data_IF_996290025227
#
_entry.id   IF_996290025227
#
_cell.length_a   1.000
_cell.length_b   1.000
_cell.length_c   1.000
_cell.angle_alpha   90.00
_cell.angle_beta   90.00
_cell.angle_gamma   90.00
#
_symmetry.space_group_name_H-M   'P 1'
#
loop_
_entity.id
_entity.type
_entity.pdbx_description
1 polymer ?
#
# COMPACT_ATOMS: atom_id res chain seq x y z
N UNK A 1 13.33 5.16 -5.83
CA UNK A 1 12.99 3.37 -5.22
C UNK A 1 13.88 2.81 -4.74
N UNK A 2 13.82 1.68 -3.84
CA UNK A 2 14.69 0.99 -4.05
C UNK A 2 14.94 -0.14 -4.69
N UNK A 3 15.74 -0.75 -5.20
CA UNK A 3 16.26 -1.77 -6.21
C UNK A 3 15.68 -3.20 -5.62
N UNK A 4 15.41 -3.22 -4.77
CA UNK A 4 15.19 -4.36 -3.97
C UNK A 4 13.28 -4.78 -4.07
N UNK A 5 12.81 -3.96 -4.08
CA UNK A 5 11.55 -4.00 -4.44
C UNK A 5 11.07 -4.83 -5.55
N UNK A 6 11.57 -4.92 -7.15
CA UNK A 6 11.72 -5.48 -8.06
C UNK A 6 11.61 -7.12 -7.54
N UNK A 7 12.33 -7.18 -6.24
CA UNK A 7 11.93 -9.26 -6.28
C UNK A 7 10.95 -9.10 -4.87
N UNK A 8 10.51 -8.06 -4.54
CA UNK A 8 9.57 -8.38 -3.22
C UNK A 8 8.04 -8.73 -3.73
N UNK A 9 7.41 -9.10 -4.96
CA UNK A 9 6.70 -9.46 -5.54
C UNK A 9 6.61 -10.91 -5.60
N UNK A 10 7.47 -11.56 -5.82
CA UNK A 10 7.78 -12.75 -6.04
C UNK A 10 7.47 -13.19 -4.06
N UNK A 11 7.22 -12.73 -3.30
CA UNK A 11 7.45 -13.02 -2.13
C UNK A 11 5.71 -13.11 -1.47
N UNK A 12 5.17 -12.53 -1.98
CA UNK A 12 3.35 -12.31 -1.87
C UNK A 12 3.23 -13.69 -2.72
N UNK A 13 3.91 -14.12 -4.25
CA UNK A 13 3.14 -14.84 -5.06
C UNK A 13 3.26 -16.62 -4.00
N UNK A 14 4.62 -16.61 -3.41
CA UNK A 14 4.88 -17.68 -2.28
C UNK A 14 4.29 -17.62 -1.26
N UNK A 15 3.79 -16.86 -0.88
CA UNK A 15 3.22 -16.61 0.69
C UNK A 15 1.63 -16.73 0.18
N UNK A 16 1.39 -16.09 -1.04
CA UNK A 16 -0.18 -16.23 -1.27
C UNK A 16 -0.91 -18.21 -1.89
N UNK A 17 -0.05 -18.51 -2.38
CA UNK A 17 -0.16 -20.11 -3.16
C UNK A 17 0.91 -21.01 -1.82
N UNK A 18 1.73 -20.36 -1.45
CA UNK A 18 2.57 -21.66 -0.07
C UNK A 18 2.16 -21.82 0.77
N UNK A 19 1.21 -20.49 1.34
CA UNK A 19 0.17 -20.34 2.45
C UNK A 19 -0.87 -21.49 2.59
N UNK A 20 -1.55 -21.92 1.31
CA UNK A 20 -3.02 -22.95 1.36
C UNK A 20 -2.20 -24.34 1.82
N UNK A 21 -1.12 -24.61 1.48
CA UNK A 21 -0.35 -25.68 2.04
C UNK A 21 0.46 -25.61 3.31
N UNK A 22 1.32 -24.62 3.61
CA UNK A 22 2.22 -24.14 4.68
C UNK A 22 1.42 -23.06 5.74
N UNK A 23 0.37 -22.87 7.07
CA UNK A 23 -0.08 -22.12 7.25
C UNK A 23 0.88 -21.41 7.89
N UNK A 24 2.16 -22.23 8.60
CA UNK A 24 3.21 -21.20 9.09
C UNK A 24 3.53 -20.03 8.39
N UNK A 25 3.79 -19.87 7.01
CA UNK A 25 3.70 -19.09 5.99
C UNK A 25 2.73 -17.54 6.46
N UNK A 26 2.09 -18.09 6.99
CA UNK A 26 1.09 -16.48 7.41
C UNK A 26 2.06 -15.73 8.81
N UNK A 27 3.03 -16.45 9.30
CA UNK A 27 3.64 -15.24 9.87
C UNK A 27 4.56 -14.61 9.68
N UNK A 28 5.37 -14.70 8.49
CA UNK A 28 5.85 -13.81 7.53
C UNK A 28 5.09 -12.63 7.18
N UNK A 29 3.78 -12.80 6.54
CA UNK A 29 3.05 -11.52 7.07
C UNK A 29 3.00 -10.98 8.09
N UNK A 30 2.63 -11.41 9.08
CA UNK A 30 2.35 -11.04 10.51
C UNK A 30 4.11 -9.88 10.94
N UNK A 31 4.91 -10.81 10.22
CA UNK A 31 6.33 -9.93 10.26
C UNK A 31 6.54 -8.71 9.46
N UNK A 32 5.99 -8.63 8.30
CA UNK A 32 5.94 -7.47 7.40
C UNK A 32 4.94 -6.68 8.02
N UNK A 33 3.49 -6.80 8.23
CA UNK A 33 3.03 -5.96 9.03
C UNK A 33 3.62 -5.11 10.01
N UNK A 34 3.91 -6.04 11.10
CA UNK A 34 4.89 -5.20 12.07
C UNK A 34 5.84 -4.45 11.60
N UNK A 35 6.77 -4.64 10.91
CA UNK A 35 7.73 -3.60 10.18
C UNK A 35 6.89 -2.56 9.60
N UNK A 36 5.96 -2.60 9.05
CA UNK A 36 5.06 -1.62 8.27
C UNK A 36 4.20 -0.46 9.38
N UNK A 37 4.01 -1.08 10.48
CA UNK A 37 3.67 -0.30 11.44
C UNK A 37 4.99 0.52 12.64
N UNK A 38 5.66 0.04 12.16
CA UNK A 38 6.88 0.86 13.49
C UNK A 38 7.38 1.41 12.06
N UNK A 39 7.73 1.40 10.96
CA UNK A 39 8.05 2.11 9.89
C UNK A 39 7.78 3.38 9.49
N UNK A 40 6.03 2.99 9.64
CA UNK A 40 4.93 4.66 9.60
C UNK A 40 5.17 5.14 10.41
N UNK A 41 5.36 5.31 12.37
CA UNK A 41 5.80 5.93 12.97
C UNK A 41 7.14 7.03 12.89
N UNK A 42 7.90 6.46 11.71
CA UNK A 42 9.13 7.47 11.84
C UNK A 42 8.82 7.61 9.91
N UNK A 43 8.63 7.25 9.01
CA UNK A 43 8.52 7.34 7.85
C UNK A 43 7.21 7.86 7.01
N UNK A 44 5.92 7.33 8.28
CA UNK A 44 4.76 7.72 7.59
C UNK A 44 4.14 6.44 5.99
N UNK A 45 4.09 6.45 5.48
CA UNK A 45 3.23 5.56 4.29
C UNK A 45 4.71 5.19 3.33
N UNK A 46 5.80 5.44 3.79
CA UNK A 46 7.67 5.23 2.72
C UNK A 46 7.25 3.86 2.87
N UNK A 47 6.69 3.03 3.33
CA UNK A 47 7.14 1.42 2.94
C UNK A 47 6.13 1.10 1.92
N UNK A 48 5.03 1.38 2.10
CA UNK A 48 4.07 1.37 0.53
C UNK A 48 4.73 1.63 -0.50
N UNK A 49 5.57 2.85 -0.50
CA UNK A 49 6.14 2.69 -1.99
C UNK A 49 7.58 2.44 -1.91
N UNK A 50 8.21 1.55 -1.19
CA UNK A 50 9.88 1.35 -1.23
C UNK A 50 9.46 -0.19 -0.70
N UNK A 51 8.88 -0.92 -0.30
CA UNK A 51 8.75 -2.02 0.50
C UNK A 51 7.82 -3.16 0.80
N UNK A 52 6.53 -2.27 0.30
CA UNK A 52 5.51 -3.35 0.38
C UNK A 52 5.56 -4.83 -0.92
N UNK A 53 5.69 -5.77 -0.42
CA UNK A 53 5.23 -6.62 -0.83
C UNK A 53 4.54 -6.97 -2.27
N UNK A 54 2.62 -6.42 -1.73
CA UNK A 54 2.20 -6.11 -2.82
C UNK A 54 2.00 -5.04 -3.14
N UNK A 55 2.73 -4.20 -3.02
CA UNK A 55 2.69 -2.76 -3.98
C UNK A 55 3.38 -3.02 -5.06
N UNK A 56 4.94 -3.99 -5.04
CA UNK A 56 5.26 -4.56 -5.78
C UNK A 56 4.77 -5.37 -6.97
N UNK A 57 3.97 -6.05 -6.29
CA UNK A 57 3.24 -6.87 -7.16
C UNK A 57 2.19 -6.41 -8.28
N UNK A 58 1.81 -5.12 -7.79
CA UNK A 58 0.78 -4.16 -8.47
C UNK A 58 1.24 -3.29 -9.51
N UNK A 59 2.67 -2.50 -9.57
CA UNK A 59 3.49 -1.55 -10.11
C UNK A 59 4.21 -2.68 -10.88
N UNK A 60 4.74 -3.98 -10.87
CA UNK A 60 5.15 -5.15 -12.14
C UNK A 60 4.29 -5.60 -13.11
N UNK A 61 3.88 -6.31 -12.27
CA UNK A 61 2.63 -7.27 -13.42
C UNK A 61 1.28 -6.31 -13.25
N UNK A 62 0.24 -5.83 -12.23
CA UNK A 62 -1.06 -5.15 -12.83
C UNK A 62 -0.79 -3.99 -13.86
N UNK A 63 0.77 -3.12 -13.63
CA UNK A 63 0.80 -1.98 -14.77
C UNK A 63 0.83 -2.57 -15.71
N UNK A 64 1.31 -3.34 -15.81
CA UNK A 64 1.15 -4.31 -17.63
C UNK A 64 0.08 -4.80 -18.12
N UNK A 65 -1.41 -4.78 -17.24
CA UNK A 65 -2.41 -5.45 -17.44
C UNK A 65 -3.65 -4.05 -16.86
N UNK A 66 -2.94 -3.16 -16.34
CA UNK A 66 -4.20 -1.89 -16.06
C UNK A 66 -4.30 -1.45 -17.17
N UNK A 67 -5.96 -1.10 -17.39
CA UNK A 67 -6.15 0.22 -18.21
C UNK A 67 -6.15 1.35 -18.04
N UNK A 68 -5.41 1.62 -17.30
CA UNK A 68 -4.66 3.19 -17.11
C UNK A 68 -5.66 4.01 -16.74
N UNK A 69 -6.60 3.33 -15.88
CA UNK A 69 -7.65 4.61 -15.80
C UNK A 69 -7.53 5.45 -14.58
N UNK A 70 -7.86 6.31 -14.47
CA UNK A 70 -7.89 7.42 -13.42
C UNK A 70 -8.52 7.13 -12.20
N UNK A 71 -8.17 6.99 -10.72
CA UNK A 71 -8.77 6.49 -9.78
C UNK A 71 -9.71 7.51 -9.58
N UNK A 72 -11.28 6.88 -9.17
CA UNK A 72 -11.92 8.00 -8.70
C UNK A 72 -12.05 8.27 -7.99
N UNK A 73 -12.39 9.59 -7.38
CA UNK A 73 -12.19 10.39 -5.84
C UNK A 73 -13.51 9.83 -5.07
N UNK A 74 -14.29 9.09 -5.26
CA UNK A 74 -15.32 8.34 -4.58
C UNK A 74 -14.02 7.31 -3.35
N UNK A 75 -12.78 6.40 -4.10
CA UNK A 75 -12.27 5.53 -3.68
C UNK A 75 -11.11 6.10 -2.74
N UNK A 76 -10.86 7.44 -3.11
CA UNK A 76 -10.05 8.17 -2.40
C UNK A 76 -10.59 8.73 -0.74
N UNK A 77 -12.10 9.16 -1.17
CA UNK A 77 -12.89 9.58 0.28
C UNK A 77 -12.63 8.53 1.52
N UNK A 78 -12.62 9.87 2.40
CA UNK A 78 -12.66 8.85 3.65
C UNK A 78 -13.94 8.57 3.77
N UNK A 79 -15.07 8.99 3.44
CA UNK A 79 -16.24 8.22 3.42
C UNK A 79 -16.54 6.93 3.09
N UNK A 80 -15.96 6.05 2.12
CA UNK A 80 -15.30 4.71 1.92
C UNK A 80 -14.34 4.73 2.01
N UNK A 81 -13.44 4.70 2.48
CA UNK A 81 -11.77 4.26 3.35
C UNK A 81 -12.26 3.87 4.44
N UNK A 82 -12.73 4.71 5.58
CA UNK A 82 -13.11 4.38 6.63
C UNK A 82 -13.59 3.35 7.07
N UNK A 83 -15.14 3.18 6.51
CA UNK A 83 -15.87 1.96 7.00
C UNK A 83 -15.64 0.74 6.36
N UNK A 84 -14.81 0.99 5.37
CA UNK A 84 -14.15 -0.65 5.11
C UNK A 84 -12.76 -0.73 5.77
N UNK A 85 -12.10 0.16 6.18
CA UNK A 85 -11.37 -0.31 6.96
C UNK A 85 -11.88 -1.06 8.32
N UNK A 86 -12.80 -0.11 8.98
CA UNK A 86 -13.47 -0.88 10.19
C UNK A 86 -13.76 -2.28 9.52
N UNK A 87 -14.50 -2.17 8.50
CA UNK A 87 -15.03 -3.72 8.65
C UNK A 87 -14.31 -4.78 8.39
N UNK A 88 -12.92 -4.59 7.37
CA UNK A 88 -11.79 -5.45 7.33
C UNK A 88 -11.12 -5.89 8.50
N UNK A 89 -10.88 -4.85 9.55
CA UNK A 89 -10.40 -5.21 10.91
C UNK A 89 -11.08 -5.72 11.99
N UNK A 90 -12.43 -5.48 11.84
CA UNK A 90 -13.54 -6.10 12.39
C UNK A 90 -13.50 -7.43 12.10
N UNK A 91 -13.64 -7.70 11.05
CA UNK A 91 -13.40 -9.27 10.62
C UNK A 91 -12.46 -10.28 10.78
N UNK A 92 -11.11 -9.38 10.72
CA UNK A 92 -10.36 -9.83 11.48
C UNK A 92 -10.31 -10.19 12.77
N UNK A 93 -10.00 -9.15 14.04
CA UNK A 93 -10.58 -9.46 15.53
C UNK A 93 -11.64 -10.42 15.42
N UNK A 94 -13.17 -10.48 14.90
CA UNK A 94 -14.02 -11.68 14.69
C UNK A 94 -13.46 -12.97 14.88
N UNK A 95 -12.48 -13.22 13.39
CA UNK A 95 -12.29 -14.64 12.88
C UNK A 95 -10.89 -14.60 14.11
N UNK A 96 -10.34 -14.08 14.63
CA UNK A 96 -9.33 -14.19 15.72
C UNK A 96 -9.91 -14.70 16.89
N UNK A 97 -10.79 -14.28 17.60
CA UNK A 97 -11.44 -14.18 18.61
C UNK A 97 -12.27 -15.37 19.00
N UNK A 98 -13.13 -16.06 17.65
CA UNK A 98 -13.24 -17.45 17.77
C UNK A 98 -12.45 -18.81 17.53
N UNK A 99 -11.04 -18.26 17.50
CA UNK A 99 -9.88 -19.20 17.10
C UNK A 99 -8.75 -19.57 18.56
N UNK A 100 -8.93 -18.32 19.47
CA UNK A 100 -8.29 -17.71 20.24
C UNK A 100 -8.71 -18.68 21.50
N UNK A 101 -9.80 -19.67 21.71
CA UNK A 101 -9.98 -20.37 23.05
C UNK A 101 -9.64 -22.01 22.40
N UNK A 102 -9.39 -22.07 20.99
CA UNK A 102 -8.65 -23.64 20.30
C UNK A 102 -7.06 -24.04 20.90
N UNK A 103 -7.19 -25.05 20.67
CA UNK A 103 -5.72 -25.82 20.82
C UNK A 103 -4.67 -25.69 19.84
N UNK A 104 -5.38 -25.73 18.56
CA UNK A 104 -4.37 -25.06 17.83
C UNK A 104 -4.49 -24.22 17.12
N UNK A 105 -4.61 -22.95 18.13
CA UNK A 105 -4.40 -21.79 17.96
C UNK A 105 -3.11 -20.94 16.42
N UNK A 106 -2.02 -21.37 16.89
CA UNK A 106 -1.27 -21.48 15.66
C UNK A 106 -1.63 -21.72 14.03
N UNK A 107 -1.82 -22.70 13.98
CA UNK A 107 -1.95 -22.96 12.38
C UNK A 107 -3.08 -22.27 12.11
N UNK A 108 -4.18 -22.26 12.86
CA UNK A 108 -5.81 -21.42 12.64
C UNK A 108 -5.37 -20.56 12.33
N UNK A 109 -4.39 -19.62 13.05
CA UNK A 109 -4.33 -18.21 12.61
C UNK A 109 -3.23 -17.89 11.64
N UNK A 110 -2.29 -18.98 11.11
CA UNK A 110 -1.42 -18.74 9.95
C UNK A 110 -2.96 -18.48 8.42
N UNK A 111 -3.62 -19.69 8.50
CA UNK A 111 -5.03 -20.23 8.08
C UNK A 111 -5.46 -18.71 7.47
N UNK A 112 -6.18 -18.23 9.03
CA UNK A 112 -6.75 -16.53 8.85
C UNK A 112 -6.14 -15.82 7.79
N UNK A 113 -4.59 -15.25 8.34
CA UNK A 113 -3.33 -14.34 7.77
C UNK A 113 -3.29 -14.32 5.92
N UNK A 114 -3.72 -15.73 5.92
CA UNK A 114 -3.21 -15.93 4.62
C UNK A 114 -4.78 -15.94 3.93
N UNK A 115 -5.92 -16.31 4.39
CA UNK A 115 -6.89 -16.19 3.40
C UNK A 115 -7.25 -14.75 3.49
N UNK A 116 -6.95 -14.06 4.34
CA UNK A 116 -7.19 -12.23 4.19
C UNK A 116 -6.20 -11.93 3.09
N UNK A 117 -5.18 -12.59 3.24
CA UNK A 117 -4.41 -12.02 1.72
C UNK A 117 -4.31 -12.05 0.74
N UNK A 118 -5.46 -13.49 0.27
CA UNK A 118 -5.91 -13.90 -0.86
C UNK A 118 -6.87 -13.01 -1.38
N UNK A 119 -7.86 -12.72 -0.17
CA UNK A 119 -9.76 -12.44 -0.41
C UNK A 119 -8.76 -10.77 -1.24
N UNK A 120 -7.82 -10.03 -0.05
CA UNK A 120 -7.32 -8.47 -0.49
C UNK A 120 -6.33 -8.23 -1.73
N UNK A 121 -5.80 -10.13 -2.37
CA UNK A 121 -4.99 -9.61 -3.36
C UNK A 121 -5.34 -9.74 -4.36
N UNK A 122 -6.86 -10.50 -4.31
CA UNK A 122 -7.96 -10.69 -5.65
C UNK A 122 -8.23 -9.53 -5.61
N UNK A 123 -9.02 -8.80 -4.78
CA UNK A 123 -9.47 -7.66 -4.52
C UNK A 123 -8.63 -6.30 -5.30
N UNK A 124 -7.55 -6.29 -5.21
CA UNK A 124 -6.43 -5.96 -5.70
C UNK A 124 -5.91 -6.13 -7.13
N UNK A 125 -6.12 -6.83 -7.58
CA UNK A 125 -5.89 -7.60 -8.87
C UNK A 125 -7.57 -6.77 -9.71
N UNK A 126 -8.16 -7.04 -9.06
CA UNK A 126 -9.88 -6.83 -9.74
C UNK A 126 -9.58 -4.92 -9.94
N UNK A 127 -9.69 -4.28 -8.75
CA UNK A 127 -9.43 -2.79 -8.87
C UNK A 127 -7.90 -2.45 -9.77
N UNK A 128 -7.12 -3.21 -9.35
CA UNK A 128 -5.98 -2.34 -10.27
C UNK A 128 -6.01 -2.75 -11.47
N UNK A 129 -6.52 -4.26 -12.38
CA UNK A 129 -6.82 -4.13 -13.45
C UNK A 129 -7.29 -3.27 -14.20
N UNK A 130 -8.90 -2.76 -13.27
CA UNK A 130 -9.71 -2.24 -13.70
C UNK A 130 -9.71 -0.63 -13.74
N UNK A 131 -9.34 -0.28 -12.84
CA UNK A 131 -8.78 1.16 -12.61
C UNK A 131 -6.81 1.26 -12.69
N UNK A 132 -6.29 1.73 -11.87
CA UNK A 132 -5.00 2.13 -12.10
C UNK A 132 -4.26 1.13 -11.03
N UNK A 133 -3.32 0.08 -11.36
CA UNK A 133 -1.93 -0.91 -10.60
C UNK A 133 -2.24 -0.43 -8.75
N UNK A 134 -1.86 1.01 -8.49
CA UNK A 134 -2.27 1.03 -7.19
C UNK A 134 -3.42 1.89 -6.64
N UNK A 135 -4.59 1.49 -7.20
CA UNK A 135 -6.27 2.09 -6.75
C UNK A 135 -6.48 1.24 -5.48
N UNK A 136 -5.76 -0.41 -5.34
CA UNK A 136 -6.21 -1.18 -4.10
C UNK A 136 -5.37 -0.13 -2.84
N UNK A 137 -3.97 0.29 -2.88
CA UNK A 137 -3.54 1.44 -2.38
C UNK A 137 -3.78 2.45 -1.31
N UNK A 138 -5.25 2.92 -1.88
CA UNK A 138 -5.90 4.06 -1.55
C UNK A 138 -6.51 3.39 -0.94
N UNK A 139 -7.81 2.33 -0.93
CA UNK A 139 -8.10 1.83 0.31
C UNK A 139 -7.86 0.81 1.00
N UNK A 140 -6.28 0.49 1.02
CA UNK A 140 -6.02 -0.62 1.71
C UNK A 140 -5.99 0.06 3.71
N UNK A 141 -6.24 -1.02 4.30
CA UNK A 141 -6.36 -1.15 5.72
C UNK A 141 -5.21 -0.75 6.49
N UNK A 142 -4.14 -0.96 6.06
CA UNK A 142 -2.67 -0.81 6.35
C UNK A 142 -2.64 0.35 6.12
N UNK A 143 -2.74 0.53 4.78
CA UNK A 143 -2.37 1.88 4.13
C UNK A 143 -3.20 3.37 4.87
N UNK A 144 -3.72 3.21 5.31
CA UNK A 144 -5.60 3.67 6.20
C UNK A 144 -4.42 4.08 7.50
N UNK A 145 -3.92 2.84 8.04
CA UNK A 145 -3.60 2.91 9.42
C UNK A 145 -2.50 3.93 9.46
N UNK A 146 -1.68 3.54 8.57
CA UNK A 146 -0.02 4.69 8.31
C UNK A 146 -0.22 5.88 8.06
N UNK A 147 -1.93 6.09 7.72
CA UNK A 147 -2.15 7.64 7.07
C UNK A 147 -2.44 8.15 8.50
N UNK A 148 -3.06 7.55 9.22
CA UNK A 148 -2.94 7.80 10.87
C UNK A 148 -2.20 8.32 11.65
N UNK A 149 -0.78 7.27 11.51
CA UNK A 149 -0.04 6.92 12.71
C UNK A 149 0.97 7.88 12.35
N UNK A 150 1.64 8.09 10.87
CA UNK A 150 2.44 9.21 10.25
C UNK A 150 2.26 9.96 9.54
N UNK A 151 0.95 10.44 9.19
CA UNK A 151 0.34 11.07 8.17
C UNK A 151 1.38 12.68 7.70
N UNK A 152 1.89 12.86 8.42
CA UNK A 152 2.57 14.09 8.98
C UNK A 152 3.93 14.35 9.43
N UNK A 153 4.72 12.82 9.24
CA UNK A 153 6.11 12.61 8.66
C UNK A 153 6.59 12.37 7.71
N UNK A 154 8.28 13.45 7.35
CA UNK A 154 8.31 12.40 6.33
C UNK A 154 7.86 13.36 4.86
N UNK A 155 7.41 14.67 4.99
CA UNK A 155 6.34 15.35 4.00
C UNK A 155 7.55 15.50 2.67
N UNK A 156 6.86 15.36 1.84
CA UNK A 156 7.61 15.58 0.19
C UNK A 156 7.48 17.22 0.32
N UNK A 157 8.46 18.25 -0.02
CA UNK A 157 8.98 19.72 0.04
C UNK A 157 8.60 19.72 -1.20
N UNK A 158 7.89 21.19 -1.52
CA UNK A 158 8.29 21.73 -2.80
C UNK A 158 9.23 23.21 -2.94
N UNK A 159 10.21 23.75 -3.70
CA UNK A 159 10.19 24.73 -4.21
C UNK A 159 9.64 25.71 -4.73
N UNK A 160 9.31 26.47 -4.65
CA UNK A 160 8.10 26.73 -5.76
C UNK A 160 9.32 27.55 -6.83
N UNK A 161 9.96 28.71 -6.79
CA UNK A 161 10.87 29.40 -6.62
C UNK A 161 11.46 28.61 -7.92
N UNK A 162 11.86 27.06 -7.88
CA UNK A 162 12.33 26.76 -9.02
C UNK A 162 11.47 25.68 -10.03
N UNK A 163 10.09 25.94 -9.58
CA UNK A 163 8.98 24.75 -10.27
C UNK A 163 8.78 26.02 -11.65
N UNK A 164 8.61 25.03 -12.71
CA UNK A 164 8.25 25.59 -14.03
C UNK A 164 6.97 24.42 -14.53
N UNK A 165 5.78 24.56 -13.46
CA UNK A 165 4.86 24.02 -13.76
C UNK A 165 4.52 23.02 -15.06
N UNK A 166 5.80 22.23 -15.34
CA UNK A 166 5.68 20.95 -16.35
C UNK A 166 4.53 19.63 -16.17
N UNK A 167 3.89 19.91 -15.07
CA UNK A 167 3.04 18.64 -14.63
C UNK A 167 4.05 16.79 -14.93
N UNK A 168 5.17 17.01 -14.88
CA UNK A 168 5.86 15.63 -14.82
C UNK A 168 5.71 14.94 -13.41
N UNK A 169 5.72 15.61 -12.54
CA UNK A 169 5.58 15.04 -11.14
C UNK A 169 4.38 14.25 -10.96
N UNK A 170 2.94 15.19 -11.26
CA UNK A 170 1.61 14.45 -11.38
C UNK A 170 1.50 13.15 -12.65
N UNK A 171 2.06 12.89 -13.38
CA UNK A 171 2.20 12.28 -14.63
C UNK A 171 2.88 10.85 -14.06
N UNK A 172 3.81 11.38 -13.09
CA UNK A 172 4.56 9.74 -12.98
C UNK A 172 4.12 9.59 -11.48
N UNK A 173 3.29 9.99 -10.88
CA UNK A 173 2.54 9.97 -9.19
C UNK A 173 1.71 8.74 -9.33
N UNK A 174 1.84 7.38 -9.00
CA UNK A 174 1.36 6.11 -8.73
C UNK A 174 -0.10 6.88 -8.20
N UNK A 175 -0.02 7.36 -6.98
CA UNK A 175 -1.48 7.59 -6.35
C UNK A 175 -2.23 8.69 -7.24
N UNK A 176 -1.57 9.17 -7.80
CA UNK A 176 -2.25 10.47 -8.43
C UNK A 176 -2.90 11.47 -8.60
N UNK A 177 -1.73 12.18 -7.60
CA UNK A 177 -1.72 13.42 -6.55
C UNK A 177 -1.65 14.43 -6.99
N UNK A 178 -1.99 15.64 -6.75
CA UNK A 178 -1.38 17.27 -7.48
C UNK A 178 -0.35 17.35 -6.47
N UNK A 179 0.57 16.93 -7.53
CA UNK A 179 2.13 17.25 -6.59
C UNK A 179 2.95 18.56 -6.33
N UNK A 180 2.01 19.69 -6.74
CA UNK A 180 2.20 21.11 -7.16
C UNK A 180 1.75 21.80 -5.87
N UNK A 181 0.88 21.36 -5.42
CA UNK A 181 0.12 21.45 -4.08
C UNK A 181 0.03 20.95 -3.19
N UNK A 182 0.62 19.86 -3.05
CA UNK A 182 0.71 18.29 -2.09
C UNK A 182 0.74 18.68 -0.39
N UNK A 183 1.57 19.56 -0.72
CA UNK A 183 1.26 20.36 0.94
C UNK A 183 1.83 18.99 2.43
N UNK A 184 0.73 18.89 3.08
CA UNK A 184 1.31 17.75 4.27
C UNK A 184 0.20 16.94 3.50
N UNK A 185 -0.18 16.17 2.48
CA UNK A 185 -0.98 14.87 2.09
C UNK A 185 -0.85 13.83 2.77
N UNK A 186 -1.42 13.35 3.41
CA UNK A 186 -0.62 11.92 4.29
C UNK A 186 -1.04 11.10 3.57
N UNK A 187 -1.42 11.08 1.89
CA UNK A 187 -2.10 10.10 0.82
C UNK A 187 -0.52 10.06 0.34
N UNK A 188 0.53 10.51 0.06
CA UNK A 188 1.84 10.56 -0.02
C UNK A 188 1.87 8.84 0.29
N UNK A 189 2.86 8.16 -0.41
CA UNK A 189 3.14 6.56 -0.20
C UNK A 189 5.00 7.13 -0.65
N UNK A 190 5.35 8.47 -0.73
CA UNK A 190 6.53 8.91 -0.44
C UNK A 190 8.01 7.93 -1.50
N UNK A 191 7.68 7.37 -2.66
CA UNK A 191 8.24 6.57 -3.42
C UNK A 191 9.50 7.28 -4.15
N UNK A 192 9.47 8.75 -4.11
CA UNK A 192 10.31 9.60 -4.92
C UNK A 192 10.30 9.59 -6.28
N UNK A 193 9.35 9.14 -6.98
CA UNK A 193 9.61 9.38 -8.64
C UNK A 193 9.51 10.22 -9.34
N UNK A 194 8.56 11.05 -8.12
CA UNK A 194 8.69 12.90 -8.88
C UNK A 194 9.68 13.53 -8.71
N UNK A 195 10.74 13.37 -7.80
CA UNK A 195 11.96 13.99 -7.52
C UNK A 195 12.59 13.33 -8.54
N UNK A 196 13.04 12.17 -8.49
CA UNK A 196 13.77 11.54 -9.85
C UNK A 196 13.23 12.04 -11.52
N UNK A 197 12.12 12.28 -11.24
CA UNK A 197 11.49 13.26 -12.74
C UNK A 197 11.88 14.48 -13.16
N UNK A 198 11.92 15.14 -12.25
CA UNK A 198 11.78 16.75 -12.07
C UNK A 198 13.16 17.10 -12.49
N UNK A 199 12.89 18.34 -13.36
CA UNK A 199 13.77 18.27 -14.52
C UNK A 199 14.82 19.51 -13.75
N UNK A 200 14.03 20.37 -12.96
CA UNK A 200 14.60 21.45 -12.00
C UNK A 200 15.05 21.05 -10.68
N UNK A 201 15.03 19.85 -10.36
CA UNK A 201 15.14 19.40 -8.74
C UNK A 201 14.01 20.11 -7.58
N UNK A 202 13.45 20.83 -8.30
CA UNK A 202 12.22 21.92 -7.37
C UNK A 202 11.79 20.96 -6.49
N UNK A 203 11.72 19.24 -5.94
CA UNK A 203 11.05 18.99 -5.14
C UNK A 203 12.44 17.64 -4.08
N UNK A 204 11.83 17.77 -3.12
CA UNK A 204 12.83 17.09 -1.87
C UNK A 204 12.11 16.09 -1.19
N UNK A 205 12.43 15.51 0.07
CA UNK A 205 12.28 14.62 1.16
C UNK A 205 12.78 15.62 2.42
#
# INVERSE_FOLDING_TARGET
MLNITRYLWVLVLIVTLGGLWYPYLGYVMAVVMLTLMITAVFRGRWFCGNLCPRGSFNDFVLNKISRKKNIPGVLRSLWVRVPLFILIMSLMIYRVSIVFATRNMFEKIGVILVSMCIVTTVAAILLGGYYNSRAWCTVCPMGTAQRIIGGDRYQLKMAHDLCIDCKKCEKICPMELTVRDIGNNPDCIKCGRCVEACPKDALYF
#
